data_IF_334531670079
#
_entry.id   IF_334531670079
#
_cell.length_a   1.000
_cell.length_b   1.000
_cell.length_c   1.000
_cell.angle_alpha   90.00
_cell.angle_beta   90.00
_cell.angle_gamma   90.00
#
_symmetry.space_group_name_H-M   'P 1'
#
loop_
_entity.id
_entity.type
_entity.pdbx_description
1 polymer ?
#
# COMPACT_ATOMS: atom_id res chain seq x y z
N UNK A 1 -36.52 -4.07 43.63
CA UNK A 1 -35.32 -4.97 43.65
C UNK A 1 -35.24 -5.09 41.84
N UNK A 2 -33.62 -5.35 41.80
CA UNK A 2 -32.93 -5.66 41.00
C UNK A 2 -30.78 -5.50 40.86
N UNK A 3 -30.79 -6.04 42.17
CA UNK A 3 -29.59 -6.04 42.39
C UNK A 3 -29.08 -7.17 41.74
N UNK A 4 -28.15 -7.61 40.79
CA UNK A 4 -27.80 -9.23 40.46
C UNK A 4 -27.48 -9.54 38.95
N UNK A 5 -26.40 -8.96 38.72
CA UNK A 5 -25.84 -9.35 37.23
C UNK A 5 -24.50 -8.99 36.89
N UNK A 6 -23.65 -8.26 37.60
CA UNK A 6 -22.22 -7.53 38.33
C UNK A 6 -20.93 -8.59 37.62
N UNK A 7 -21.25 -9.37 37.66
CA UNK A 7 -20.12 -10.18 37.97
C UNK A 7 -19.75 -10.69 36.24
N UNK A 8 -20.65 -10.88 35.49
CA UNK A 8 -20.33 -10.85 33.88
C UNK A 8 -20.03 -10.14 32.67
N UNK A 9 -20.03 -9.11 33.09
CA UNK A 9 -20.29 -8.15 32.15
C UNK A 9 -19.34 -7.30 31.21
N UNK A 10 -17.92 -7.40 32.04
CA UNK A 10 -16.35 -7.10 30.78
C UNK A 10 -16.37 -8.30 30.61
N UNK A 11 -16.80 -9.85 30.32
CA UNK A 11 -16.67 -10.98 29.77
C UNK A 11 -17.53 -11.04 28.63
N UNK A 12 -18.87 -10.45 28.76
CA UNK A 12 -19.48 -10.34 27.54
C UNK A 12 -20.03 -9.40 26.67
N UNK A 13 -18.83 -7.93 27.25
CA UNK A 13 -18.61 -6.66 26.26
C UNK A 13 -17.45 -7.61 25.22
N UNK A 14 -16.31 -8.27 26.13
CA UNK A 14 -15.39 -8.67 25.40
C UNK A 14 -15.69 -9.61 24.50
N UNK A 15 -16.57 -11.01 24.84
CA UNK A 15 -17.15 -11.85 23.80
C UNK A 15 -18.43 -11.29 22.46
N UNK A 16 -18.82 -9.66 22.72
CA UNK A 16 -19.31 -9.45 21.55
C UNK A 16 -18.80 -8.39 21.03
N UNK A 17 -17.66 -7.99 21.50
CA UNK A 17 -16.52 -7.49 20.66
C UNK A 17 -16.08 -8.21 19.82
N UNK A 18 -15.36 -8.99 20.23
CA UNK A 18 -14.83 -10.19 19.69
C UNK A 18 -15.55 -11.17 18.40
N UNK A 19 -16.87 -11.25 18.93
CA UNK A 19 -18.08 -11.90 17.79
C UNK A 19 -18.37 -10.77 16.78
N UNK A 20 -17.96 -9.39 17.00
CA UNK A 20 -18.80 -8.51 16.31
C UNK A 20 -17.03 -7.70 15.33
N UNK A 21 -15.76 -7.97 15.59
CA UNK A 21 -14.77 -7.98 15.13
C UNK A 21 -14.57 -8.90 13.95
N UNK A 22 -14.62 -10.43 14.41
CA UNK A 22 -15.35 -11.48 13.54
C UNK A 22 -16.11 -11.07 12.67
N UNK A 23 -17.47 -11.20 12.99
CA UNK A 23 -18.41 -10.87 11.84
C UNK A 23 -18.21 -9.72 11.21
N UNK A 24 -17.45 -8.56 11.39
CA UNK A 24 -16.94 -7.19 10.77
C UNK A 24 -15.91 -7.71 9.80
N UNK A 25 -15.04 -9.05 10.26
CA UNK A 25 -13.80 -9.57 9.17
C UNK A 25 -12.78 -8.66 9.30
N UNK A 26 -12.71 -8.19 10.61
CA UNK A 26 -11.76 -7.14 10.77
C UNK A 26 -10.10 -7.82 10.99
N UNK A 27 -10.07 -9.29 11.38
CA UNK A 27 -8.68 -10.20 10.90
C UNK A 27 -8.03 -10.14 9.59
N UNK A 28 -8.75 -10.03 8.46
CA UNK A 28 -8.68 -10.22 7.09
C UNK A 28 -8.98 -8.45 6.45
N UNK A 29 -9.17 -7.87 7.02
CA UNK A 29 -9.05 -6.09 6.78
C UNK A 29 -7.35 -6.12 6.81
N UNK A 30 -7.65 -6.11 8.33
CA UNK A 30 -6.19 -6.04 9.04
C UNK A 30 -5.29 -7.05 8.18
N UNK A 31 -5.10 -8.81 7.90
CA UNK A 31 -4.31 -8.96 6.68
C UNK A 31 -4.20 -8.24 5.26
N UNK A 32 -5.50 -7.82 5.03
CA UNK A 32 -5.39 -7.47 3.08
C UNK A 32 -4.09 -5.83 3.52
N UNK A 33 -4.44 -4.94 4.31
CA UNK A 33 -3.81 -3.66 5.07
C UNK A 33 -1.92 -4.14 5.17
N UNK A 34 -1.90 -5.23 5.56
CA UNK A 34 -0.54 -5.74 5.53
C UNK A 34 -0.09 -6.33 4.64
N UNK A 35 -0.36 -6.84 3.97
CA UNK A 35 -0.30 -7.66 2.36
C UNK A 35 -0.32 -6.23 1.60
N UNK A 36 -0.58 -5.72 1.81
CA UNK A 36 -0.59 -4.18 0.52
C UNK A 36 0.75 -3.21 1.17
N UNK A 37 0.31 -2.73 2.38
CA UNK A 37 2.07 -2.46 2.88
C UNK A 37 2.93 -2.83 2.75
N UNK A 38 3.36 -4.21 2.71
CA UNK A 38 4.27 -5.24 2.26
C UNK A 38 4.80 -4.88 0.95
N UNK A 39 3.51 -5.50 0.14
CA UNK A 39 3.78 -5.18 -1.27
C UNK A 39 4.58 -3.90 -1.84
N UNK A 40 4.27 -2.70 -1.30
CA UNK A 40 3.67 -1.31 -1.60
C UNK A 40 5.71 -1.01 -1.45
N UNK A 41 6.09 -1.98 -0.86
CA UNK A 41 7.28 -1.37 0.24
C UNK A 41 8.67 -1.09 -1.25
N UNK A 42 8.59 -1.46 -2.34
CA UNK A 42 9.16 -2.08 -3.32
C UNK A 42 9.51 -0.75 -3.91
N UNK A 43 8.06 -0.50 -4.75
CA UNK A 43 7.89 0.54 -5.51
C UNK A 43 8.13 1.77 -4.87
N UNK A 44 7.44 2.11 -3.44
CA UNK A 44 8.02 2.73 -2.82
C UNK A 44 9.35 3.66 -2.78
N UNK A 45 10.30 2.35 -2.68
CA UNK A 45 11.21 2.54 -2.67
C UNK A 45 11.88 3.16 -3.88
N UNK A 46 12.03 3.12 -5.02
CA UNK A 46 12.24 2.89 -6.12
C UNK A 46 11.68 4.72 -6.54
N UNK A 47 10.39 5.03 -6.07
CA UNK A 47 10.52 6.76 -6.47
C UNK A 47 11.10 7.45 -5.07
N UNK A 48 11.57 6.80 -3.83
CA UNK A 48 11.76 7.58 -3.29
C UNK A 48 13.32 7.76 -3.73
N UNK A 49 14.30 6.39 -4.35
CA UNK A 49 15.68 6.45 -4.52
C UNK A 49 15.78 7.99 -5.97
N UNK A 50 14.44 7.51 -6.68
CA UNK A 50 14.37 8.42 -7.97
C UNK A 50 14.50 9.87 -7.89
N UNK A 51 13.63 10.21 -6.51
CA UNK A 51 13.50 11.75 -5.97
C UNK A 51 14.54 11.89 -5.41
N UNK A 52 15.27 10.94 -4.86
CA UNK A 52 16.51 11.43 -4.05
C UNK A 52 18.08 11.65 -5.40
N UNK A 53 17.35 11.19 -6.34
CA UNK A 53 18.86 11.21 -7.16
C UNK A 53 18.90 12.23 -8.00
N UNK A 54 17.90 12.97 -7.50
CA UNK A 54 17.64 14.16 -8.44
C UNK A 54 18.73 15.22 -7.69
N UNK A 55 19.02 15.53 -6.50
CA UNK A 55 19.99 15.96 -5.83
C UNK A 55 21.20 15.03 -5.04
N UNK A 56 20.90 13.74 -5.35
CA UNK A 56 22.60 12.89 -5.23
C UNK A 56 22.84 12.04 -6.31
N UNK A 57 24.12 11.24 -6.22
CA UNK A 57 24.30 10.59 -7.50
C UNK A 57 23.24 9.07 -6.67
N UNK A 58 22.65 8.39 -7.79
CA UNK A 58 21.87 7.60 -7.50
C UNK A 58 22.42 6.31 -6.46
N UNK A 59 23.82 5.65 -6.45
CA UNK A 59 24.20 5.25 -5.44
C UNK A 59 24.10 5.55 -4.18
N UNK A 60 24.35 6.62 -3.99
CA UNK A 60 24.55 7.66 -2.83
C UNK A 60 23.01 7.68 -1.55
N UNK A 61 21.81 7.66 -3.12
CA UNK A 61 20.54 7.86 -2.57
C UNK A 61 20.37 6.70 -1.76
N UNK A 62 20.41 5.68 -2.73
CA UNK A 62 19.82 4.01 -2.17
C UNK A 62 20.68 3.93 -0.89
N UNK A 63 22.09 4.00 -0.85
CA UNK A 63 22.84 3.73 -0.04
C UNK A 63 21.80 4.23 1.50
N UNK A 64 21.82 5.60 1.47
CA UNK A 64 21.16 6.60 2.82
C UNK A 64 19.72 6.40 2.67
N UNK A 65 18.79 5.76 1.94
CA UNK A 65 17.33 5.39 2.01
C UNK A 65 17.29 3.51 2.59
N UNK A 66 18.15 2.90 2.27
CA UNK A 66 18.53 1.44 3.35
C UNK A 66 19.31 1.35 4.37
N UNK A 67 20.10 2.16 4.68
CA UNK A 67 20.53 2.49 6.15
C UNK A 67 19.33 3.01 6.99
N UNK A 68 18.61 3.90 6.32
CA UNK A 68 17.50 4.43 7.02
C UNK A 68 16.31 3.57 7.20
N UNK A 69 15.73 2.47 6.65
CA UNK A 69 15.06 0.85 6.84
C UNK A 69 15.44 0.00 7.34
N UNK A 70 16.90 -0.03 7.36
CA UNK A 70 17.64 -0.98 8.21
C UNK A 70 17.41 -0.56 10.05
N UNK A 71 17.63 0.81 9.87
CA UNK A 71 17.26 1.66 11.48
C UNK A 71 15.96 1.00 11.52
N UNK A 72 14.86 0.94 10.67
CA UNK A 72 13.72 0.98 10.99
C UNK A 72 13.09 -0.53 11.24
N UNK A 73 13.73 -1.24 10.27
CA UNK A 73 13.07 -2.52 10.28
C UNK A 73 13.68 -3.78 10.46
N UNK A 74 15.02 -3.32 10.68
CA UNK A 74 16.38 -3.95 10.92
C UNK A 74 17.08 -5.11 9.55
N UNK A 75 18.00 -5.67 9.63
CA UNK A 75 19.09 -5.80 8.42
C UNK A 75 18.45 -6.70 7.64
N UNK A 76 17.63 -7.59 7.93
CA UNK A 76 17.07 -8.73 7.03
C UNK A 76 16.04 -8.14 5.80
N UNK A 77 15.35 -7.53 6.20
CA UNK A 77 14.50 -6.59 5.39
C UNK A 77 14.99 -5.51 4.61
N UNK A 78 16.40 -4.93 4.58
CA UNK A 78 17.15 -4.33 4.15
C UNK A 78 18.27 -5.12 3.11
N UNK A 79 18.58 -6.60 3.31
CA UNK A 79 19.41 -7.48 2.71
C UNK A 79 18.31 -7.86 1.53
N UNK A 80 16.90 -8.27 1.68
CA UNK A 80 16.30 -8.55 0.60
C UNK A 80 15.74 -7.60 -0.30
N UNK A 81 15.49 -6.20 0.35
CA UNK A 81 15.32 -4.88 -0.88
C UNK A 81 16.63 -4.84 -1.88
N UNK A 82 18.13 -4.69 -0.88
CA UNK A 82 18.94 -4.21 -1.81
C UNK A 82 19.25 -5.14 -2.71
N UNK A 83 19.18 -6.63 -2.31
CA UNK A 83 19.10 -7.75 -3.52
C UNK A 83 18.12 -7.71 -4.60
N UNK A 84 17.19 -6.82 -4.51
CA UNK A 84 16.14 -6.55 -5.40
C UNK A 84 16.10 -5.51 -6.34
N UNK A 85 17.03 -4.39 -5.08
CA UNK A 85 17.65 -3.25 -6.32
C UNK A 85 19.21 -3.43 -6.87
N UNK A 86 19.91 -3.93 -6.51
CA UNK A 86 21.26 -4.40 -6.90
C UNK A 86 21.10 -5.74 -8.32
N UNK A 87 19.79 -5.52 -8.88
CA UNK A 87 19.42 -6.86 -10.16
C UNK A 87 19.77 -5.98 -10.94
N UNK A 88 21.24 -6.50 -11.98
CA UNK A 88 21.95 -6.05 -12.76
C UNK A 88 21.77 -5.05 -13.94
N UNK A 89 20.50 -4.07 -14.77
CA UNK A 89 20.38 -3.30 -15.30
C UNK A 89 19.16 -2.03 -15.05
N UNK A 90 19.33 -1.82 -13.81
CA UNK A 90 18.01 -0.45 -13.55
C UNK A 90 19.39 1.07 -13.70
N UNK A 91 19.75 0.75 -14.98
CA UNK A 91 20.72 1.89 -15.46
C UNK A 91 19.48 3.59 -15.99
N UNK A 92 19.04 3.89 -15.22
CA UNK A 92 18.21 5.01 -15.55
C UNK A 92 18.48 5.92 -16.42
N UNK A 93 18.27 5.43 -18.01
CA UNK A 93 18.83 6.14 -19.00
C UNK A 93 17.10 6.33 -19.47
N UNK A 94 16.60 7.56 -20.40
CA UNK A 94 15.41 7.79 -20.72
C UNK A 94 15.81 6.82 -22.13
N UNK A 95 15.72 5.93 -22.37
CA UNK A 95 15.89 4.99 -23.65
C UNK A 95 14.52 4.70 -24.07
N UNK A 96 14.17 4.75 -25.35
CA UNK A 96 12.85 3.91 -25.63
C UNK A 96 12.47 2.65 -25.03
N UNK A 97 13.10 1.69 -25.06
CA UNK A 97 13.37 0.54 -24.00
C UNK A 97 12.96 0.88 -22.70
N UNK A 98 13.84 1.65 -21.68
CA UNK A 98 13.49 1.75 -20.70
C UNK A 98 11.84 2.61 -20.27
N UNK A 99 11.47 3.29 -20.82
CA UNK A 99 10.18 4.02 -21.32
C UNK A 99 8.92 2.52 -21.53
N UNK A 100 9.43 1.57 -22.14
CA UNK A 100 8.61 0.58 -22.57
C UNK A 100 9.10 -0.40 -21.38
N UNK A 101 9.86 -0.92 -21.18
CA UNK A 101 9.94 -2.04 -19.72
C UNK A 101 9.19 -1.64 -18.65
N UNK A 102 9.31 0.06 -18.13
CA UNK A 102 8.26 1.21 -17.33
C UNK A 102 6.71 0.99 -17.74
N UNK A 103 6.29 0.46 -18.77
CA UNK A 103 4.73 0.74 -18.86
C UNK A 103 4.53 -0.50 -18.81
N UNK A 104 5.00 -1.77 -19.11
CA UNK A 104 5.10 -2.90 -18.99
C UNK A 104 4.83 -3.89 -17.77
N UNK A 105 6.29 -3.20 -16.65
CA UNK A 105 5.83 -3.04 -15.19
C UNK A 105 4.67 -2.40 -14.93
N UNK A 106 3.87 -1.61 -15.44
CA UNK A 106 3.21 -1.12 -14.55
C UNK A 106 1.27 -1.66 -15.10
N UNK A 107 1.77 -2.07 -16.01
CA UNK A 107 0.56 -2.76 -16.82
C UNK A 107 0.74 -4.10 -16.10
N UNK A 108 2.03 -5.05 -15.71
CA UNK A 108 2.04 -6.10 -14.72
C UNK A 108 1.81 -5.92 -13.25
N UNK A 109 2.23 -5.18 -12.28
CA UNK A 109 1.69 -4.22 -11.07
C UNK A 109 0.49 -4.02 -11.34
N UNK A 110 -0.44 -3.50 -12.12
CA UNK A 110 -1.74 -3.27 -11.87
C UNK A 110 -2.96 -4.40 -12.07
N UNK A 111 -2.37 -5.17 -13.09
CA UNK A 111 -2.70 -6.81 -13.37
C UNK A 111 -3.24 -7.53 -12.13
N UNK A 112 -2.15 -7.37 -11.10
CA UNK A 112 -1.64 -8.04 -9.43
C UNK A 112 -2.64 -7.45 -8.89
N UNK A 113 -2.49 -6.14 -8.88
CA UNK A 113 -3.16 -5.20 -7.63
C UNK A 113 -4.94 -5.64 -8.21
N UNK A 114 -4.67 -5.53 -9.21
CA UNK A 114 -6.26 -6.25 -9.35
C UNK A 114 -6.57 -7.20 -9.60
N UNK A 115 -6.11 -8.43 -9.86
CA UNK A 115 -6.52 -9.84 -8.96
C UNK A 115 -6.62 -9.72 -7.85
N UNK A 116 -5.10 -8.98 -6.78
CA UNK A 116 -5.98 -9.12 -5.07
C UNK A 116 -7.01 -8.47 -4.80
N UNK A 117 -7.36 -7.41 -5.58
CA UNK A 117 -8.88 -6.78 -5.17
C UNK A 117 -9.89 -7.20 -5.66
N UNK A 118 -9.61 -8.20 -6.54
CA UNK A 118 -10.82 -9.17 -7.16
C UNK A 118 -10.41 -10.42 -5.72
N UNK A 119 -10.29 -10.67 -5.63
CA UNK A 119 -10.44 -11.96 -4.38
C UNK A 119 -10.77 -11.63 -2.94
N UNK A 120 -10.15 -10.36 -2.57
CA UNK A 120 -10.27 -9.47 -1.75
C UNK A 120 -11.78 -9.04 -1.78
N UNK A 121 -12.77 -8.04 -2.71
CA UNK A 121 -14.26 -8.11 -3.00
C UNK A 121 -15.05 -9.18 -3.13
N UNK A 122 -14.35 -10.48 -3.81
CA UNK A 122 -15.22 -11.57 -3.41
C UNK A 122 -15.22 -12.56 -1.89
N UNK A 123 -13.94 -12.21 -1.36
CA UNK A 123 -14.13 -12.74 0.37
C UNK A 123 -15.16 -11.68 0.56
N UNK A 124 -15.16 -10.41 0.66
CA UNK A 124 -15.97 -8.90 1.42
C UNK A 124 -17.49 -9.48 0.74
N UNK A 125 -18.03 -10.21 -0.07
CA UNK A 125 -19.14 -10.35 -0.62
C UNK A 125 -19.80 -8.92 -1.45
N UNK A 126 -18.70 -8.28 -1.59
CA UNK A 126 -19.36 -6.42 -2.34
C UNK A 126 -19.60 -6.75 -3.50
N UNK A 127 -20.40 -6.77 -4.10
CA UNK A 127 -21.21 -6.62 -5.28
C UNK A 127 -20.09 -5.49 -6.21
N UNK A 128 -20.09 -6.28 -7.15
CA UNK A 128 -19.43 -4.85 -8.31
C UNK A 128 -20.19 -4.03 -8.70
N UNK A 129 -20.10 -2.87 -8.05
CA UNK A 129 -21.36 -1.73 -8.24
C UNK A 129 -21.47 -1.84 -10.06
N UNK A 130 -22.93 -1.86 -10.23
CA UNK A 130 -22.92 -1.86 -12.12
C UNK A 130 -22.54 -0.32 -12.28
N UNK A 131 -21.49 0.14 -13.36
CA UNK A 131 -21.47 0.95 -13.95
C UNK A 131 -21.50 2.22 -13.37
N UNK A 132 -20.35 2.51 -12.63
CA UNK A 132 -20.56 3.78 -12.01
C UNK A 132 -19.44 4.74 -13.78
N UNK A 133 -19.87 5.20 -14.33
CA UNK A 133 -19.37 6.08 -15.42
C UNK A 133 -18.43 6.94 -15.46
N UNK A 134 -17.39 7.06 -16.21
CA UNK A 134 -16.07 7.62 -16.17
C UNK A 134 -16.29 9.36 -15.20
N UNK A 135 -17.79 9.45 -15.61
CA UNK A 135 -17.68 10.95 -14.44
C UNK A 135 -17.60 11.30 -13.37
N UNK A 136 -18.14 10.04 -12.83
CA UNK A 136 -18.00 9.62 -11.34
C UNK A 136 -16.31 9.31 -10.57
N UNK A 137 -15.65 9.05 -11.42
CA UNK A 137 -14.45 8.93 -10.88
C UNK A 137 -13.41 10.67 -11.20
N UNK A 138 -14.09 10.86 -12.13
CA UNK A 138 -13.62 12.53 -12.66
C UNK A 138 -14.19 13.41 -11.44
N UNK A 139 -15.25 13.02 -10.88
CA UNK A 139 -15.92 14.07 -9.99
C UNK A 139 -15.80 13.67 -8.15
N UNK A 140 -15.19 12.69 -8.29
CA UNK A 140 -14.61 12.46 -6.97
C UNK A 140 -13.26 12.68 -6.73
N UNK A 141 -12.91 13.19 -7.89
CA UNK A 141 -10.84 13.20 -7.60
C UNK A 141 -11.07 14.35 -7.96
N UNK A 142 -11.72 15.37 -8.02
CA UNK A 142 -11.51 16.66 -8.57
C UNK A 142 -11.23 17.38 -7.10
N UNK A 143 -12.19 17.08 -5.75
CA UNK A 143 -11.95 17.73 -4.78
C UNK A 143 -10.41 17.28 -4.13
N UNK A 144 -9.69 16.07 -3.92
CA UNK A 144 -8.51 15.49 -3.44
C UNK A 144 -7.43 16.18 -4.53
N UNK A 145 -7.69 16.54 -5.97
CA UNK A 145 -6.54 17.11 -6.71
C UNK A 145 -6.68 19.00 -6.42
N UNK A 146 -8.09 19.34 -6.35
CA UNK A 146 -8.24 20.10 -5.65
C UNK A 146 -7.10 20.86 -4.17
N UNK A 147 -7.22 19.88 -3.75
CA UNK A 147 -6.49 19.86 -1.89
C UNK A 147 -5.32 19.73 -1.86
N UNK A 148 -4.87 18.78 -2.69
CA UNK A 148 -2.82 18.48 -3.05
C UNK A 148 -2.88 19.55 -3.74
N UNK A 149 -3.32 20.47 -4.45
CA UNK A 149 -2.86 21.90 -5.42
C UNK A 149 -2.87 23.00 -4.84
N UNK A 150 -3.77 23.05 -3.48
CA UNK A 150 -3.33 24.20 -2.43
C UNK A 150 -2.67 23.78 -1.19
N UNK A 151 -2.54 22.27 -1.32
CA UNK A 151 -1.57 21.82 -0.11
C UNK A 151 0.15 22.37 -0.45
N UNK A 152 -0.01 22.17 -1.89
CA UNK A 152 1.81 22.07 -2.75
C UNK A 152 1.91 23.72 -2.98
N UNK A 153 1.28 24.53 -2.85
CA UNK A 153 0.84 25.76 -3.07
C UNK A 153 1.46 26.99 -1.66
N UNK A 154 1.09 26.40 -0.49
CA UNK A 154 1.35 26.40 0.70
C UNK A 154 3.02 26.25 1.22
#
# INVERSE_FOLDING_TARGET
>A
MARGRMYGWPLTVLKNGLHAWQADRAPLLAAAIAYYAVFALGPLLLISIAMASIFFSAHAAQQAILDRVQLLVGRDATTFLQRALDAPNISFSFTLSTVLGVLLLLMAATGLMNAVRHALNVVWSIEPKPNLGILFLFRSRSASLLLIAVIGLL
#
